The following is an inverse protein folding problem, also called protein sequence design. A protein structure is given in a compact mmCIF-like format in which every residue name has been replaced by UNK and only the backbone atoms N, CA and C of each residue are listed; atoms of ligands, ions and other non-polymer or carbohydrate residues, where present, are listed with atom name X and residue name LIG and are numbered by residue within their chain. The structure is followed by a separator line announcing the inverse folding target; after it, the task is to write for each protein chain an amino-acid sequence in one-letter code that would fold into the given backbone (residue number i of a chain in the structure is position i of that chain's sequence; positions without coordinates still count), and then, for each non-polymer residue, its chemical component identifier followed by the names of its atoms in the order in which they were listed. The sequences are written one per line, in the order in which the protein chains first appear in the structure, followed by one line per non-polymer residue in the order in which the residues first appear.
data_IF_767971918944
#
_entry.id   IF_767971918944
#
_cell.length_a   1.000
_cell.length_b   1.000
_cell.length_c   1.000
_cell.angle_alpha   90.00
_cell.angle_beta   90.00
_cell.angle_gamma   90.00
#
_symmetry.space_group_name_H-M   'P 1'
#
loop_
_entity.id
_entity.type
_entity.pdbx_description
1 polymer ?
#
# COMPACT_ATOMS: atom_id res chain seq x y z
N UNK A 1 35.10 -17.69 -44.23
CA UNK A 1 35.26 -18.64 -42.89
C UNK A 1 36.63 -19.00 -42.74
N UNK A 2 37.68 -17.92 -42.55
CA UNK A 2 39.14 -18.04 -42.62
C UNK A 2 39.61 -19.29 -41.41
N UNK A 3 40.51 -19.83 -42.29
CA UNK A 3 41.24 -20.25 -41.70
C UNK A 3 42.24 -19.88 -40.66
N UNK A 4 42.13 -20.21 -39.33
CA UNK A 4 42.97 -19.81 -38.21
C UNK A 4 44.29 -20.44 -38.61
N UNK A 5 45.42 -20.13 -39.11
CA UNK A 5 46.77 -19.92 -39.20
C UNK A 5 47.14 -20.11 -37.53
N UNK A 6 47.09 -21.57 -37.34
CA UNK A 6 47.89 -21.87 -35.62
C UNK A 6 49.36 -21.70 -35.68
N UNK A 7 50.14 -20.84 -35.45
CA UNK A 7 51.32 -20.37 -35.59
C UNK A 7 52.23 -20.42 -34.46
N UNK A 8 52.32 -22.30 -34.28
CA UNK A 8 52.91 -22.01 -32.82
C UNK A 8 54.06 -21.10 -32.68
N UNK A 9 53.92 -20.52 -31.98
CA UNK A 9 55.46 -19.62 -31.43
C UNK A 9 56.20 -20.39 -31.15
N UNK A 10 57.60 -20.42 -32.00
CA UNK A 10 58.28 -21.25 -31.97
C UNK A 10 59.02 -20.56 -30.79
N UNK A 11 58.99 -21.11 -29.48
CA UNK A 11 59.95 -20.27 -28.69
C UNK A 11 61.18 -20.33 -28.81
N UNK A 12 61.62 -18.85 -28.86
CA UNK A 12 62.93 -18.71 -28.80
C UNK A 12 63.76 -18.88 -27.52
N UNK A 13 64.62 -19.89 -27.47
CA UNK A 13 65.29 -20.72 -26.73
C UNK A 13 66.44 -19.65 -26.45
N UNK A 14 65.77 -19.06 -24.98
CA UNK A 14 66.87 -17.58 -24.34
C UNK A 14 68.21 -18.12 -24.58
N UNK A 15 69.07 -17.31 -24.69
CA UNK A 15 70.79 -17.28 -24.28
C UNK A 15 71.14 -18.01 -23.20
N UNK A 16 70.47 -18.10 -22.03
CA UNK A 16 70.86 -18.80 -20.86
C UNK A 16 71.02 -20.62 -21.39
N UNK A 17 69.84 -20.89 -22.20
CA UNK A 17 69.51 -22.31 -22.52
C UNK A 17 70.35 -22.66 -23.45
N UNK A 18 70.81 -22.23 -24.50
CA UNK A 18 71.70 -22.30 -25.06
C UNK A 18 73.35 -22.50 -24.87
N UNK A 19 73.17 -21.66 -23.65
CA UNK A 19 74.80 -22.14 -22.99
C UNK A 19 74.66 -23.24 -21.95
N UNK A 20 73.46 -23.55 -21.90
CA UNK A 20 73.27 -24.89 -20.46
C UNK A 20 73.32 -26.07 -21.76
N UNK A 21 72.84 -26.22 -22.81
CA UNK A 21 72.96 -27.02 -24.00
C UNK A 21 74.18 -27.25 -24.51
N UNK A 22 75.16 -25.84 -24.44
CA UNK A 22 76.50 -26.12 -24.84
C UNK A 22 77.32 -26.94 -23.64
N UNK A 23 77.25 -26.62 -22.22
CA UNK A 23 77.90 -26.88 -21.35
C UNK A 23 77.46 -28.58 -20.97
N UNK A 24 76.06 -29.26 -21.21
CA UNK A 24 76.04 -30.33 -21.67
C UNK A 24 76.88 -31.33 -22.45
N UNK A 25 76.84 -30.75 -23.68
CA UNK A 25 77.47 -31.11 -24.54
C UNK A 25 76.43 -31.27 -25.62
N UNK A 26 75.36 -31.21 -25.41
CA UNK A 26 74.02 -31.39 -26.23
C UNK A 26 74.29 -30.90 -27.84
N UNK A 27 75.06 -29.47 -27.85
CA UNK A 27 74.70 -28.66 -29.01
C UNK A 27 75.90 -29.48 -29.80
N UNK A 28 77.16 -30.52 -29.47
CA UNK A 28 78.28 -30.82 -30.37
C UNK A 28 78.06 -31.87 -31.59
N UNK A 29 76.68 -32.44 -31.06
CA UNK A 29 76.76 -34.05 -31.74
C UNK A 29 74.93 -33.60 -32.06
N UNK A 30 74.94 -33.22 -33.48
CA UNK A 30 73.75 -32.72 -34.89
C UNK A 30 73.07 -34.48 -34.58
N UNK A 31 73.91 -35.84 -34.46
CA UNK A 31 73.30 -36.92 -34.31
C UNK A 31 73.02 -37.87 -33.23
N UNK A 32 73.21 -36.80 -31.89
CA UNK A 32 72.97 -37.01 -30.68
C UNK A 32 71.56 -37.50 -29.95
N UNK A 33 70.30 -36.77 -30.82
CA UNK A 33 69.16 -36.62 -30.52
C UNK A 33 68.33 -36.90 -32.35
N UNK A 34 69.20 -38.73 -32.40
CA UNK A 34 68.30 -39.33 -32.95
C UNK A 34 67.22 -40.04 -31.88
N UNK A 35 65.82 -39.37 -32.14
CA UNK A 35 64.74 -40.31 -31.92
C UNK A 35 65.19 -41.76 -32.34
N UNK A 36 64.61 -42.79 -31.72
CA UNK A 36 64.92 -44.38 -31.97
C UNK A 36 63.40 -43.93 -33.15
N UNK A 37 63.58 -44.86 -34.54
CA UNK A 37 62.24 -44.79 -35.18
C UNK A 37 61.42 -46.01 -34.82
N UNK A 38 60.37 -45.97 -35.18
CA UNK A 38 58.48 -46.47 -34.87
C UNK A 38 59.62 -47.99 -34.45
N UNK A 39 60.60 -48.70 -35.36
CA UNK A 39 60.99 -50.02 -35.02
C UNK A 39 61.43 -50.42 -34.09
N UNK A 40 62.31 -49.14 -33.38
CA UNK A 40 63.17 -49.42 -31.89
C UNK A 40 62.19 -49.41 -30.42
N UNK A 41 61.25 -49.45 -30.42
CA UNK A 41 60.49 -49.42 -29.19
C UNK A 41 60.33 -50.87 -29.41
N UNK A 42 61.31 -51.41 -28.05
CA UNK A 42 61.34 -52.74 -27.73
C UNK A 42 59.73 -52.97 -27.57
N UNK A 43 59.43 -54.32 -28.06
CA UNK A 43 58.02 -54.55 -27.90
C UNK A 43 58.37 -55.17 -27.06
N UNK A 44 57.31 -55.22 -25.51
CA UNK A 44 57.26 -55.26 -24.44
C UNK A 44 57.37 -57.12 -24.24
N UNK A 45 58.17 -57.73 -23.68
CA UNK A 45 58.16 -59.29 -23.71
C UNK A 45 56.65 -59.76 -23.66
N UNK A 46 56.45 -60.70 -24.13
CA UNK A 46 54.79 -61.30 -24.32
C UNK A 46 54.23 -61.30 -22.65
N UNK A 47 54.92 -61.85 -22.12
CA UNK A 47 54.52 -62.11 -20.35
C UNK A 47 53.72 -60.92 -19.76
N UNK A 48 54.37 -59.30 -20.32
CA UNK A 48 53.88 -57.88 -20.12
C UNK A 48 52.66 -57.59 -20.41
N UNK A 49 52.58 -58.01 -21.70
CA UNK A 49 50.94 -57.73 -22.54
C UNK A 49 49.77 -57.63 -21.70
N UNK A 50 49.53 -58.75 -21.59
CA UNK A 50 48.50 -59.08 -20.73
C UNK A 50 47.89 -57.94 -19.26
N UNK A 51 49.27 -57.85 -18.64
CA UNK A 51 49.12 -56.52 -17.47
C UNK A 51 48.89 -55.33 -18.14
N UNK A 52 49.65 -54.84 -19.08
CA UNK A 52 49.60 -53.18 -19.51
C UNK A 52 47.90 -53.10 -20.03
N UNK A 53 47.53 -54.58 -20.83
CA UNK A 53 45.84 -54.34 -21.27
C UNK A 53 44.73 -54.45 -20.13
N UNK A 54 45.42 -54.74 -18.79
CA UNK A 54 44.83 -54.63 -17.71
C UNK A 54 44.96 -53.20 -17.24
N UNK A 55 45.82 -52.62 -16.79
CA UNK A 55 45.81 -52.05 -16.49
C UNK A 55 45.26 -50.17 -17.52
N UNK A 56 45.30 -50.29 -18.63
CA UNK A 56 45.04 -49.70 -19.46
C UNK A 56 43.30 -49.81 -19.53
N UNK A 57 42.79 -50.84 -19.15
CA UNK A 57 41.38 -51.37 -18.85
C UNK A 57 40.80 -50.59 -17.45
N UNK A 58 41.86 -50.76 -16.66
CA UNK A 58 41.04 -50.30 -15.05
C UNK A 58 41.45 -48.25 -15.05
N UNK A 59 42.16 -47.93 -16.12
CA UNK A 59 42.72 -46.63 -16.13
C UNK A 59 42.00 -45.52 -17.09
N UNK A 60 40.84 -46.74 -17.84
CA UNK A 60 40.07 -46.30 -18.84
C UNK A 60 38.83 -46.19 -17.66
N UNK A 61 38.06 -47.04 -16.94
CA UNK A 61 36.95 -47.06 -16.03
C UNK A 61 37.42 -45.82 -14.52
N UNK A 62 38.46 -45.93 -14.58
CA UNK A 62 38.47 -44.84 -13.39
C UNK A 62 38.51 -43.45 -13.81
N UNK A 63 39.12 -43.26 -15.66
CA UNK A 63 38.59 -41.75 -16.12
C UNK A 63 36.78 -41.73 -16.30
N UNK A 64 36.42 -42.65 -16.46
CA UNK A 64 34.49 -42.80 -16.35
C UNK A 64 34.22 -42.72 -15.34
N UNK A 65 34.47 -43.06 -13.93
CA UNK A 65 34.16 -42.50 -12.67
C UNK A 65 34.65 -41.45 -12.71
N UNK A 66 35.50 -40.68 -12.93
CA UNK A 66 35.71 -39.23 -12.51
C UNK A 66 34.98 -38.29 -13.60
N UNK A 67 34.47 -38.55 -14.10
CA UNK A 67 33.55 -37.95 -15.08
C UNK A 67 32.09 -37.79 -14.75
N UNK A 68 31.79 -39.15 -14.05
CA UNK A 68 30.75 -39.64 -13.21
C UNK A 68 30.46 -38.49 -11.92
N UNK A 69 31.36 -38.44 -11.49
CA UNK A 69 31.83 -37.74 -10.19
C UNK A 69 31.50 -36.20 -10.46
N UNK A 70 31.98 -35.99 -11.51
CA UNK A 70 32.21 -34.32 -11.98
C UNK A 70 30.87 -33.85 -12.28
N UNK A 71 30.05 -34.54 -13.04
CA UNK A 71 28.61 -34.62 -13.44
C UNK A 71 27.46 -34.78 -12.39
N UNK A 72 27.96 -35.31 -11.44
CA UNK A 72 27.04 -35.59 -9.96
C UNK A 72 27.16 -34.16 -9.05
N UNK A 73 28.43 -33.78 -9.11
CA UNK A 73 28.46 -32.45 -8.52
C UNK A 73 28.28 -31.08 -8.69
N UNK A 74 28.42 -31.09 -10.26
CA UNK A 74 27.35 -30.26 -10.97
C UNK A 74 25.85 -30.08 -10.74
N UNK A 75 25.58 -31.70 -10.80
CA UNK A 75 23.93 -31.63 -11.02
C UNK A 75 23.50 -31.16 -9.34
N UNK A 76 24.49 -31.38 -7.80
CA UNK A 76 24.24 -30.86 -6.92
C UNK A 76 24.05 -29.81 -6.61
N UNK A 77 25.10 -29.40 -7.50
CA UNK A 77 25.44 -27.26 -7.66
C UNK A 77 23.77 -26.77 -8.06
N UNK A 78 23.31 -27.14 -9.12
CA UNK A 78 22.44 -26.42 -10.02
C UNK A 78 21.22 -27.28 -8.78
N UNK A 79 20.64 -28.15 -8.53
CA UNK A 79 20.12 -28.09 -7.18
C UNK A 79 19.81 -27.64 -6.27
N UNK A 80 21.05 -27.04 -5.60
CA UNK A 80 21.33 -26.10 -4.36
C UNK A 80 20.87 -24.65 -4.97
N UNK A 81 21.40 -24.29 -6.39
CA UNK A 81 20.95 -23.05 -6.64
C UNK A 81 19.68 -22.80 -7.29
N UNK A 82 18.80 -24.21 -7.30
CA UNK A 82 17.37 -23.91 -7.46
C UNK A 82 17.03 -24.02 -6.16
N UNK A 83 17.18 -24.76 -5.10
CA UNK A 83 16.46 -24.93 -3.97
C UNK A 83 16.83 -22.89 -3.43
N UNK A 84 17.87 -22.50 -3.25
CA UNK A 84 17.87 -20.93 -2.98
C UNK A 84 17.14 -19.91 -3.71
N UNK A 85 17.19 -20.38 -5.26
CA UNK A 85 16.10 -19.43 -5.90
C UNK A 85 14.67 -19.25 -5.35
N UNK A 86 14.06 -20.88 -5.14
CA UNK A 86 13.04 -21.25 -4.75
C UNK A 86 12.59 -20.61 -3.18
N UNK A 87 13.59 -20.50 -2.18
CA UNK A 87 13.51 -19.88 -1.03
C UNK A 87 13.13 -18.56 -0.76
N UNK A 88 13.53 -18.14 -1.81
CA UNK A 88 14.06 -16.10 -1.89
C UNK A 88 12.26 -15.92 -2.80
N UNK A 89 11.81 -16.69 -4.07
CA UNK A 89 10.87 -16.92 -4.09
C UNK A 89 9.65 -16.94 -3.21
N UNK A 90 9.42 -17.79 -2.20
CA UNK A 90 9.19 -18.25 -1.02
C UNK A 90 8.95 -17.07 0.16
N UNK A 91 10.25 -16.15 -0.23
CA UNK A 91 10.52 -15.29 1.11
C UNK A 91 9.47 -13.84 0.67
N UNK A 92 9.62 -13.82 -0.70
CA UNK A 92 8.55 -12.90 -1.43
C UNK A 92 7.45 -13.09 -1.63
N UNK A 93 7.37 -14.15 -1.55
CA UNK A 93 5.36 -14.63 -1.62
C UNK A 93 4.39 -14.53 -0.40
N UNK A 94 5.37 -15.28 0.55
CA UNK A 94 5.23 -14.69 2.02
C UNK A 94 4.83 -13.17 2.24
N UNK A 95 5.79 -12.36 2.38
CA UNK A 95 6.00 -10.79 2.32
C UNK A 95 4.74 -10.44 1.91
N UNK A 96 4.27 -10.87 0.00
CA UNK A 96 3.46 -10.40 0.17
C UNK A 96 2.07 -10.54 0.41
N UNK A 97 2.13 -11.94 0.92
CA UNK A 97 0.40 -12.11 1.68
C UNK A 97 0.56 -11.65 2.79
N UNK A 98 2.05 -11.33 3.87
CA UNK A 98 1.58 -10.77 4.96
C UNK A 98 0.68 -9.19 4.74
N UNK A 99 1.55 -8.49 3.16
CA UNK A 99 1.28 -7.26 3.42
C UNK A 99 -0.61 -7.58 3.08
N UNK A 100 -0.84 -8.26 2.43
CA UNK A 100 -2.48 -8.62 2.04
C UNK A 100 -3.11 -8.57 2.90
N UNK A 101 -2.91 -9.33 3.67
CA UNK A 101 -3.28 -9.70 5.19
C UNK A 101 -3.73 -8.43 5.79
N UNK A 102 -2.31 -7.92 6.21
CA UNK A 102 -2.71 -6.30 6.55
C UNK A 102 -3.43 -5.54 6.16
N UNK A 103 -3.47 -5.32 4.71
CA UNK A 103 -4.86 -4.52 3.84
C UNK A 103 -5.87 -4.97 4.36
N UNK A 104 -6.10 -6.50 4.11
CA UNK A 104 -7.08 -6.66 4.35
C UNK A 104 -7.66 -6.55 5.61
N UNK A 105 -6.99 -7.18 6.52
CA UNK A 105 -7.67 -6.29 7.76
C UNK A 105 -7.38 -4.84 8.33
N UNK A 106 -6.96 -3.89 7.28
CA UNK A 106 -7.18 -2.56 8.02
C UNK A 106 -9.03 -2.41 6.90
N UNK A 107 -9.05 -3.07 5.95
CA UNK A 107 -10.32 -2.83 4.92
C UNK A 107 -11.45 -2.97 5.99
N UNK A 108 -11.49 -4.39 6.23
CA UNK A 108 -12.66 -5.00 7.52
C UNK A 108 -12.80 -3.71 8.53
N UNK A 109 -11.89 -3.33 8.86
CA UNK A 109 -12.35 -2.23 10.17
C UNK A 109 -12.50 -1.01 9.85
N UNK A 110 -12.07 -0.36 8.62
CA UNK A 110 -12.50 0.78 7.80
C UNK A 110 -14.16 0.42 8.03
N UNK A 111 -14.73 -0.78 6.94
CA UNK A 111 -15.75 -1.22 6.70
C UNK A 111 -16.33 -1.09 8.14
N UNK A 112 -15.80 -1.50 8.97
CA UNK A 112 -16.85 -1.65 10.57
C UNK A 112 -17.25 -0.29 10.91
N UNK A 113 -16.31 0.95 10.75
CA UNK A 113 -16.25 1.81 11.65
C UNK A 113 -17.54 2.71 10.51
N UNK A 114 -17.34 2.38 9.40
CA UNK A 114 -18.06 3.01 8.15
C UNK A 114 -19.58 2.52 8.22
N UNK A 115 -20.13 1.07 9.11
CA UNK A 115 -21.19 0.33 9.31
C UNK A 115 -21.67 1.23 10.44
N UNK A 116 -21.05 1.47 11.61
CA UNK A 116 -21.73 2.25 12.84
C UNK A 116 -21.47 3.99 12.46
N UNK A 117 -21.05 4.43 11.72
CA UNK A 117 -21.37 5.80 11.41
C UNK A 117 -22.76 5.58 10.32
N UNK A 118 -22.79 4.47 9.47
CA UNK A 118 -24.26 4.79 9.00
C UNK A 118 -25.18 4.35 9.73
N UNK A 119 -25.28 3.75 10.59
CA UNK A 119 -26.10 3.42 11.72
C UNK A 119 -26.72 4.59 12.68
N UNK A 120 -25.47 5.24 13.02
CA UNK A 120 -25.54 6.90 13.69
C UNK A 120 -26.11 7.62 12.78
N UNK A 121 -26.38 7.56 11.57
CA UNK A 121 -26.24 8.67 10.27
C UNK A 121 -28.32 8.05 10.04
N UNK A 122 -28.46 7.01 10.28
CA UNK A 122 -30.31 6.62 10.05
C UNK A 122 -30.89 6.87 11.72
N UNK A 123 -30.22 7.08 12.49
CA UNK A 123 -30.78 7.19 13.52
C UNK A 123 -30.87 8.62 14.03
N UNK A 124 -29.88 9.64 13.74
CA UNK A 124 -30.31 11.16 13.19
C UNK A 124 -31.48 11.17 12.13
N UNK A 125 -31.38 10.58 10.92
CA UNK A 125 -32.35 11.08 10.13
C UNK A 125 -34.05 10.91 10.80
N UNK A 126 -33.79 9.72 11.43
CA UNK A 126 -35.39 9.02 12.06
C UNK A 126 -35.78 9.86 12.89
N UNK A 127 -34.62 10.84 14.21
CA UNK A 127 -34.83 11.97 14.94
C UNK A 127 -35.22 13.33 14.27
N UNK A 128 -34.95 13.39 13.23
CA UNK A 128 -35.38 15.03 12.33
C UNK A 128 -36.52 14.74 11.87
N UNK A 129 -37.04 13.32 11.06
CA UNK A 129 -38.34 12.99 10.53
C UNK A 129 -39.61 13.82 12.05
N UNK A 130 -38.58 12.69 13.24
CA UNK A 130 -39.59 12.66 14.25
C UNK A 130 -39.95 14.36 14.95
N UNK A 131 -39.24 15.14 14.24
CA UNK A 131 -39.09 16.41 14.95
C UNK A 131 -39.51 17.53 13.91
N UNK A 132 -39.50 17.25 13.01
CA UNK A 132 -40.07 17.78 11.48
C UNK A 132 -42.23 17.33 11.87
N UNK A 133 -42.11 16.41 12.02
CA UNK A 133 -43.99 15.96 12.36
C UNK A 133 -44.01 16.73 13.74
N UNK A 134 -43.11 16.75 15.01
CA UNK A 134 -43.61 17.29 15.88
C UNK A 134 -43.80 18.75 15.79
N UNK A 135 -43.11 19.54 14.94
CA UNK A 135 -43.01 20.71 14.52
C UNK A 135 -43.85 21.22 13.83
N UNK A 136 -44.92 20.42 12.76
CA UNK A 136 -45.78 20.62 12.13
C UNK A 136 -47.40 20.49 13.07
N UNK A 137 -47.03 19.49 13.81
CA UNK A 137 -48.32 19.70 14.99
C UNK A 137 -48.26 20.25 15.78
N UNK A 138 -47.44 21.28 16.41
CA UNK A 138 -46.98 22.12 16.59
C UNK A 138 -47.66 23.36 15.93
N UNK A 139 -47.07 23.82 14.85
CA UNK A 139 -47.87 24.59 13.92
C UNK A 139 -49.30 24.79 13.40
N UNK A 140 -49.85 23.63 13.57
CA UNK A 140 -51.41 23.40 13.52
C UNK A 140 -51.76 23.78 14.93
N UNK A 141 -51.25 23.21 16.02
CA UNK A 141 -52.38 23.43 17.17
C UNK A 141 -51.82 25.21 17.32
N UNK A 142 -51.28 25.66 17.16
CA UNK A 142 -50.81 27.01 17.31
C UNK A 142 -51.43 27.70 16.21
N UNK A 143 -51.44 27.34 15.09
CA UNK A 143 -52.85 27.80 14.07
C UNK A 143 -54.44 28.05 14.52
N UNK A 144 -54.46 26.59 14.98
CA UNK A 144 -55.64 26.64 15.85
C UNK A 144 -56.37 27.42 16.76
N UNK A 145 -55.44 27.48 17.95
CA UNK A 145 -55.23 28.64 19.16
C UNK A 145 -55.48 29.70 18.74
N UNK A 146 -54.31 30.52 17.61
CA UNK A 146 -55.05 31.68 17.13
C UNK A 146 -56.01 32.13 16.44
N UNK A 147 -56.56 31.00 15.58
CA UNK A 147 -57.80 31.16 14.80
C UNK A 147 -59.02 31.22 16.52
N UNK A 148 -58.85 30.20 16.77
CA UNK A 148 -60.15 30.77 18.43
C UNK A 148 -59.92 31.59 19.42
N UNK A 149 -58.48 32.48 19.17
CA UNK A 149 -58.22 33.67 19.91
C UNK A 149 -58.91 34.85 19.08
N UNK A 150 -59.07 35.00 17.72
CA UNK A 150 -59.77 35.94 16.68
C UNK A 150 -60.98 35.64 17.18
N UNK A 151 -61.60 34.35 17.46
CA UNK A 151 -62.95 34.23 17.04
C UNK A 151 -63.44 34.89 18.49
N UNK A 152 -62.58 34.60 19.77
CA UNK A 152 -62.95 35.25 20.86
C UNK A 152 -62.87 36.45 20.97
N UNK A 153 -61.73 37.55 20.32
CA UNK A 153 -61.93 38.64 20.26
C UNK A 153 -63.01 38.87 19.65
N UNK A 154 -63.32 38.85 18.18
CA UNK A 154 -64.88 39.57 17.59
C UNK A 154 -65.80 38.90 18.32
N UNK A 155 -66.26 38.07 18.99
CA UNK A 155 -67.08 37.53 19.20
C UNK A 155 -67.19 38.78 20.88
N UNK A 156 -66.10 38.97 21.14
CA UNK A 156 -66.30 40.14 22.57
C UNK A 156 -66.78 41.70 22.07
N UNK A 157 -65.79 41.97 20.97
CA UNK A 157 -65.99 42.87 19.47
C UNK A 157 -67.15 42.96 19.23
N UNK A 158 -68.54 42.45 19.51
CA UNK A 158 -69.48 43.11 19.26
C UNK A 158 -69.51 44.39 19.41
N UNK A 159 -70.31 45.38 18.32
CA UNK A 159 -69.86 46.74 17.86
C UNK A 159 -70.61 47.65 18.91
N UNK A 160 -69.45 47.64 19.95
CA UNK A 160 -69.79 48.99 20.94
C UNK A 160 -69.73 50.16 19.57
N UNK A 161 -71.15 50.35 18.99
CA UNK A 161 -71.64 51.86 18.34
C UNK A 161 -70.69 52.90 19.00
N UNK A 162 -69.98 53.63 17.76
CA UNK A 162 -70.12 54.65 17.84
C UNK A 162 -69.70 55.71 19.71
N UNK A 163 -68.39 54.62 20.22
CA UNK A 163 -68.27 55.79 21.32
C UNK A 163 -67.55 57.41 20.25
N UNK A 164 -68.12 58.07 20.41
CA UNK A 164 -67.26 59.60 20.18
C UNK A 164 -66.75 59.15 21.52
N UNK A 165 -65.21 59.94 20.92
CA UNK A 165 -64.13 60.29 21.57
C UNK A 165 -64.64 61.34 22.91
N UNK A 166 -65.43 60.83 24.11
CA UNK A 166 -65.58 61.81 25.36
C UNK A 166 -64.25 61.85 25.84
N UNK A 167 -63.61 63.12 25.93
CA UNK A 167 -62.69 63.45 26.70
C UNK A 167 -63.00 63.99 28.14
N UNK A 168 -64.54 63.66 28.46
CA UNK A 168 -65.02 64.47 30.05
C UNK A 168 -64.98 63.04 30.68
N UNK A 169 -64.53 62.05 30.06
CA UNK A 169 -64.99 60.71 31.18
C UNK A 169 -63.19 59.60 30.88
N UNK A 170 -61.99 59.78 31.91
CA UNK A 170 -60.48 59.16 31.76
C UNK A 170 -61.05 57.82 32.22
N UNK A 171 -61.87 57.07 32.61
CA UNK A 171 -61.45 55.95 33.49
C UNK A 171 -62.18 54.82 31.79
N UNK A 172 -62.18 55.02 30.74
CA UNK A 172 -62.63 54.09 29.70
C UNK A 172 -61.93 54.11 28.46
N UNK A 173 -60.94 55.10 28.48
CA UNK A 173 -60.24 55.46 27.35
C UNK A 173 -59.05 54.58 27.03
N UNK A 174 -59.01 54.23 25.49
CA UNK A 174 -58.53 53.45 24.82
C UNK A 174 -57.14 53.69 24.62
N UNK A 175 -56.81 54.84 24.25
CA UNK A 175 -55.39 55.68 24.30
C UNK A 175 -54.79 55.33 25.31
N UNK A 176 -55.51 55.72 26.89
CA UNK A 176 -54.53 55.39 28.08
C UNK A 176 -54.00 54.04 27.99
N UNK A 177 -55.08 53.00 27.58
CA UNK A 177 -54.95 51.69 27.89
C UNK A 177 -53.38 51.46 26.66
N UNK A 178 -53.28 51.49 25.80
CA UNK A 178 -52.68 51.59 25.05
C UNK A 178 -50.90 52.09 25.35
N UNK A 179 -51.24 52.92 25.65
CA UNK A 179 -49.97 53.80 25.85
C UNK A 179 -49.26 53.04 27.33
N UNK A 180 -50.54 52.59 28.54
CA UNK A 180 -50.13 51.59 29.68
C UNK A 180 -49.51 50.72 29.20
N UNK A 181 -50.24 49.67 28.10
CA UNK A 181 -49.41 48.58 27.50
C UNK A 181 -47.97 48.74 26.87
N UNK A 182 -48.11 49.79 26.48
CA UNK A 182 -46.48 50.38 25.82
C UNK A 182 -45.69 50.62 26.61
N UNK A 183 -45.84 51.37 27.71
CA UNK A 183 -44.85 51.66 28.60
C UNK A 183 -44.66 50.24 29.58
N UNK A 184 -45.48 49.65 30.08
CA UNK A 184 -45.15 48.04 30.15
C UNK A 184 -44.75 47.52 30.08
N UNK A 185 -44.73 46.84 28.44
CA UNK A 185 -44.31 45.82 27.50
C UNK A 185 -43.08 46.30 26.80
N UNK A 186 -43.08 47.76 26.59
CA UNK A 186 -42.04 48.52 25.91
C UNK A 186 -40.95 48.49 26.50
N UNK A 187 -40.41 48.10 27.43
CA UNK A 187 -39.54 48.13 27.93
C UNK A 187 -38.36 46.50 27.56
N UNK A 188 -39.38 46.05 28.19
CA UNK A 188 -39.05 44.08 27.89
C UNK A 188 -38.77 43.70 26.40
N UNK A 189 -39.89 44.46 25.11
CA UNK A 189 -39.33 44.77 23.85
C UNK A 189 -38.10 45.01 23.42
N UNK A 190 -37.89 46.42 24.23
CA UNK A 190 -36.33 46.88 23.99
C UNK A 190 -34.90 46.43 24.42
N UNK A 191 -35.28 45.59 25.40
CA UNK A 191 -34.46 44.39 25.91
C UNK A 191 -34.29 43.63 25.16
N UNK A 192 -35.23 42.50 24.70
CA UNK A 192 -35.25 41.64 23.76
C UNK A 192 -34.62 41.86 22.32
N UNK A 193 -34.62 43.22 22.00
CA UNK A 193 -34.45 43.50 20.78
C UNK A 193 -32.69 43.84 20.93
N UNK A 194 -32.31 44.66 22.08
CA UNK A 194 -31.32 44.91 22.36
C UNK A 194 -30.40 43.60 22.67
N UNK A 195 -30.63 42.60 23.43
CA UNK A 195 -30.22 41.17 23.49
C UNK A 195 -30.42 40.21 22.18
N UNK A 196 -30.94 40.47 21.15
CA UNK A 196 -30.74 40.23 20.29
C UNK A 196 -29.78 40.84 19.36
N UNK A 197 -29.82 42.06 19.06
CA UNK A 197 -28.58 42.58 18.35
C UNK A 197 -27.14 42.41 18.90
N UNK A 198 -27.13 42.38 20.33
CA UNK A 198 -25.73 41.48 21.06
C UNK A 198 -25.39 40.55 20.44
N UNK A 199 -26.35 39.52 20.26
CA UNK A 199 -26.36 38.10 20.46
C UNK A 199 -25.83 38.20 18.91
N UNK A 200 -26.10 39.30 17.73
CA UNK A 200 -26.33 38.86 16.51
C UNK A 200 -24.88 39.40 16.34
N UNK A 201 -24.41 40.59 17.08
CA UNK A 201 -22.35 40.95 17.35
C UNK A 201 -22.12 40.45 17.57
N UNK A 202 -22.08 39.31 18.00
CA UNK A 202 -21.31 37.81 18.69
C UNK A 202 -21.10 37.00 18.01
N UNK A 203 -22.18 36.77 16.80
CA UNK A 203 -21.77 35.36 15.90
C UNK A 203 -21.38 35.95 14.57
N UNK A 204 -21.49 37.52 14.43
CA UNK A 204 -21.15 38.11 13.08
C UNK A 204 -20.05 39.44 13.51
N UNK A 205 -18.68 39.21 13.97
CA UNK A 205 -18.06 40.07 14.08
C UNK A 205 -17.18 41.10 12.41
N UNK A 206 -17.91 41.93 12.71
CA UNK A 206 -17.27 42.92 11.73
C UNK A 206 -15.55 42.91 11.93
#
# INVERSE_FOLDING_TARGET
MAAEDLEWERSKISNQDTNMLKRLGLMKKEDAIRFPSEESYPKPPMEYRPMIKELLRIGSQFVGYREYAARAEEKLSEANERVDALAQKLEQSEAARKKAELAASKAKAEVDEAKVKAASVEELQRRLKDAESALDEQKTAQTVREQEIIKRLKSQSRPQTNQDFDLENPVNDPLLDALSLLEFHGREIREGVANASASLSALFPL
#
